data_IF_661722166904
#
_entry.id   IF_661722166904
#
_cell.length_a   1.000
_cell.length_b   1.000
_cell.length_c   1.000
_cell.angle_alpha   90.00
_cell.angle_beta   90.00
_cell.angle_gamma   90.00
#
_symmetry.space_group_name_H-M   'P 1'
#
loop_
_entity.id
_entity.type
_entity.pdbx_description
1 polymer ?
#
# COMPACT_ATOMS: atom_id res chain seq x y z
N UNK A 1 4.30 34.02 -6.04
CA UNK A 1 3.81 32.48 -6.21
C UNK A 1 2.42 33.19 -6.74
N UNK A 2 2.72 32.41 -8.33
CA UNK A 2 1.31 33.14 -9.34
C UNK A 2 -0.32 31.86 -8.34
N UNK A 3 -1.50 32.75 -8.19
CA UNK A 3 -2.40 32.39 -7.88
C UNK A 3 -2.54 31.24 -9.10
N UNK A 4 -2.86 29.64 -8.99
CA UNK A 4 -3.51 28.71 -9.63
C UNK A 4 -4.64 29.22 -10.00
N UNK A 5 -5.22 29.41 -11.17
CA UNK A 5 -6.73 30.21 -11.52
C UNK A 5 -7.18 28.14 -11.66
N UNK A 6 -8.25 28.57 -10.36
CA UNK A 6 -9.08 27.75 -10.16
C UNK A 6 -10.47 27.35 -11.32
N UNK A 7 -9.87 26.80 -12.73
CA UNK A 7 -10.65 26.50 -13.69
C UNK A 7 -11.47 25.95 -13.42
N UNK A 8 -12.65 26.06 -13.13
CA UNK A 8 -14.12 24.95 -13.16
C UNK A 8 -14.15 24.70 -13.88
N UNK A 9 -14.25 23.17 -13.23
CA UNK A 9 -14.05 21.85 -14.70
C UNK A 9 -15.26 21.68 -15.25
N UNK A 10 -15.51 22.10 -16.47
CA UNK A 10 -16.58 21.99 -17.59
C UNK A 10 -17.36 20.65 -16.53
N UNK A 11 -18.76 21.04 -16.91
CA UNK A 11 -20.22 19.80 -16.87
C UNK A 11 -19.71 18.88 -17.15
N UNK A 12 -18.96 18.49 -18.79
CA UNK A 12 -19.10 17.89 -19.47
C UNK A 12 -17.60 16.76 -18.83
N UNK A 13 -16.78 17.09 -18.21
CA UNK A 13 -15.65 16.71 -17.72
C UNK A 13 -16.30 16.01 -16.55
N UNK A 14 -17.17 16.73 -15.95
CA UNK A 14 -17.63 16.44 -14.58
C UNK A 14 -18.56 14.61 -14.81
N UNK A 15 -19.26 15.30 -15.98
CA UNK A 15 -19.98 14.02 -16.44
C UNK A 15 -18.85 12.58 -16.70
N UNK A 16 -18.16 12.80 -17.71
CA UNK A 16 -17.66 12.19 -18.22
C UNK A 16 -16.90 11.00 -17.26
N UNK A 17 -16.31 11.89 -16.04
CA UNK A 17 -15.78 11.33 -14.82
C UNK A 17 -16.73 10.62 -13.90
N UNK A 18 -17.81 11.01 -13.70
CA UNK A 18 -18.95 10.26 -13.11
C UNK A 18 -19.20 9.26 -13.73
N UNK A 19 -19.64 9.14 -15.04
CA UNK A 19 -19.81 7.86 -16.21
C UNK A 19 -18.53 6.67 -15.82
N UNK A 20 -16.88 7.45 -16.29
CA UNK A 20 -16.04 6.41 -16.02
C UNK A 20 -16.37 5.46 -14.59
N UNK A 21 -16.34 6.44 -13.40
CA UNK A 21 -16.09 5.89 -12.13
C UNK A 21 -17.73 4.33 -12.09
N UNK A 22 -19.05 5.48 -12.28
CA UNK A 22 -19.67 4.02 -12.68
C UNK A 22 -19.39 2.80 -13.11
N UNK A 23 -18.88 3.27 -15.12
CA UNK A 23 -18.47 2.02 -14.83
C UNK A 23 -17.76 1.12 -14.67
N UNK A 24 -16.65 1.57 -13.64
CA UNK A 24 -15.36 0.83 -13.35
C UNK A 24 -16.18 0.48 -11.98
N UNK A 25 -16.93 1.17 -11.42
CA UNK A 25 -17.80 0.30 -10.07
C UNK A 25 -18.20 -1.19 -10.63
N UNK A 26 -19.05 -0.89 -11.48
CA UNK A 26 -20.38 -2.23 -11.98
C UNK A 26 -19.43 -3.20 -12.38
N UNK A 27 -18.02 -2.70 -13.33
CA UNK A 27 -17.53 -4.08 -13.25
C UNK A 27 -16.70 -4.87 -11.75
N UNK A 28 -16.40 -3.57 -11.10
CA UNK A 28 -15.64 -3.90 -9.72
C UNK A 28 -16.46 -4.78 -9.25
N UNK A 29 -17.91 -4.58 -9.09
CA UNK A 29 -19.11 -5.27 -8.70
C UNK A 29 -19.66 -6.15 -8.77
N UNK A 30 -19.56 -6.15 -10.24
CA UNK A 30 -19.92 -8.15 -11.31
C UNK A 30 -18.75 -8.91 -10.97
N UNK A 31 -17.19 -8.44 -11.03
CA UNK A 31 -16.44 -9.35 -10.62
C UNK A 31 -16.56 -9.71 -8.97
N UNK A 32 -17.17 -8.99 -8.43
CA UNK A 32 -17.19 -9.21 -6.85
C UNK A 32 -18.55 -10.78 -6.87
N UNK A 33 -19.01 -10.17 -7.09
CA UNK A 33 -20.45 -11.29 -7.32
C UNK A 33 -20.33 -12.65 -8.18
N UNK A 34 -19.25 -12.84 -8.81
CA UNK A 34 -19.07 -14.00 -9.54
C UNK A 34 -17.97 -14.66 -8.63
N UNK A 35 -17.13 -14.54 -7.77
CA UNK A 35 -15.82 -14.73 -7.20
C UNK A 35 -16.47 -14.71 -5.37
N UNK A 36 -17.59 -15.21 -5.79
CA UNK A 36 -17.98 -15.16 -3.87
C UNK A 36 -17.61 -15.74 -2.77
N UNK A 37 -16.57 -16.85 -3.51
CA UNK A 37 -15.65 -18.05 -2.66
C UNK A 37 -14.65 -17.27 -1.49
N UNK A 38 -13.90 -16.41 -1.83
CA UNK A 38 -13.02 -15.73 -1.06
C UNK A 38 -13.52 -14.00 -0.58
N UNK A 39 -15.00 -14.16 -0.31
CA UNK A 39 -15.76 -12.68 0.85
C UNK A 39 -14.71 -12.86 2.47
N UNK A 40 -14.57 -11.77 2.85
CA UNK A 40 -14.38 -11.35 4.05
C UNK A 40 -12.70 -12.28 4.94
N UNK A 41 -12.18 -13.12 4.09
CA UNK A 41 -11.34 -13.94 4.35
C UNK A 41 -9.88 -13.52 5.68
N UNK A 42 -9.79 -12.58 4.42
CA UNK A 42 -8.99 -11.50 5.32
C UNK A 42 -9.38 -10.50 7.02
N UNK A 43 -10.70 -9.93 6.58
CA UNK A 43 -10.90 -9.29 7.76
C UNK A 43 -11.49 -10.22 9.14
N UNK A 44 -12.08 -11.61 8.79
CA UNK A 44 -11.73 -13.08 9.62
C UNK A 44 -10.24 -12.91 10.26
N UNK A 45 -9.80 -12.73 9.51
CA UNK A 45 -8.06 -12.99 10.17
C UNK A 45 -7.72 -12.50 11.45
N UNK A 46 -8.28 -10.61 11.16
CA UNK A 46 -8.40 -9.73 11.94
C UNK A 46 -9.06 -9.56 13.03
N UNK A 47 -10.59 -9.94 12.97
CA UNK A 47 -11.08 -10.40 13.94
C UNK A 47 -11.15 -11.26 15.18
N UNK A 48 -10.53 -12.50 14.56
CA UNK A 48 -9.97 -13.32 15.51
C UNK A 48 -8.62 -12.92 16.49
N UNK A 49 -7.36 -12.58 15.13
CA UNK A 49 -6.25 -11.79 16.00
C UNK A 49 -6.65 -11.22 16.83
N UNK A 50 -7.62 -9.77 16.61
CA UNK A 50 -8.13 -8.74 17.99
C UNK A 50 -8.94 -9.31 18.97
N UNK A 51 -9.52 -10.48 19.10
CA UNK A 51 -10.32 -11.06 20.11
C UNK A 51 -9.03 -11.94 21.38
N UNK A 52 -7.54 -12.51 20.39
CA UNK A 52 -6.73 -13.02 21.34
C UNK A 52 -5.96 -12.33 21.85
N UNK A 53 -5.65 -10.95 21.07
CA UNK A 53 -4.71 -10.12 21.50
C UNK A 53 -4.71 -9.91 23.01
N UNK A 54 -3.42 -9.94 23.55
CA UNK A 54 -3.44 -9.69 25.01
C UNK A 54 -3.66 -10.98 25.96
N UNK A 55 -4.10 -12.02 25.16
CA UNK A 55 -4.05 -13.39 26.07
C UNK A 55 -2.68 -14.18 26.15
N UNK A 56 -1.95 -13.90 25.43
CA UNK A 56 -0.82 -14.79 24.79
C UNK A 56 -0.69 -15.93 24.00
N UNK A 57 -2.17 -15.80 23.44
CA UNK A 57 -2.20 -16.78 22.48
C UNK A 57 -2.77 -16.45 20.87
N UNK A 58 -2.21 -15.27 20.72
CA UNK A 58 -2.48 -13.98 19.59
C UNK A 58 -1.80 -15.33 18.27
N UNK A 59 -0.58 -15.37 18.60
CA UNK A 59 0.13 -16.87 17.47
C UNK A 59 -0.33 -17.89 17.81
N UNK A 60 -0.64 -18.40 18.93
CA UNK A 60 -1.68 -19.98 18.60
C UNK A 60 -2.26 -20.32 18.15
N UNK A 61 -1.95 -21.54 16.45
CA UNK A 61 -2.54 -21.33 15.63
C UNK A 61 -3.97 -22.37 16.20
N UNK A 62 -4.06 -23.37 16.71
CA UNK A 62 -5.50 -23.61 17.45
C UNK A 62 -6.14 -22.51 17.78
N UNK A 63 -5.62 -21.85 18.57
CA UNK A 63 -6.84 -20.67 19.27
C UNK A 63 -7.14 -19.87 17.98
N UNK A 64 -6.25 -19.54 16.94
CA UNK A 64 -6.45 -18.74 15.85
C UNK A 64 -7.58 -19.21 14.83
N UNK A 65 -7.47 -20.57 14.63
CA UNK A 65 -7.97 -21.41 13.82
C UNK A 65 -9.66 -21.73 14.63
N UNK A 66 -9.67 -22.03 15.43
CA UNK A 66 -10.98 -22.56 16.03
C UNK A 66 -11.54 -21.20 16.08
N UNK A 67 -11.44 -19.73 16.16
CA UNK A 67 -12.28 -18.62 15.95
C UNK A 67 -12.00 -17.75 14.72
N UNK A 68 -11.67 -18.76 13.79
CA UNK A 68 -11.66 -18.21 12.58
C UNK A 68 -12.61 -19.21 11.64
N UNK A 69 -12.70 -20.48 12.08
CA UNK A 69 -13.75 -21.00 11.91
C UNK A 69 -15.32 -21.00 11.84
N UNK A 70 -15.28 -20.02 12.46
CA UNK A 70 -17.28 -19.87 13.09
C UNK A 70 -17.27 -19.12 11.39
N UNK A 71 -16.61 -18.23 10.92
CA UNK A 71 -16.66 -17.22 9.96
C UNK A 71 -16.62 -17.83 8.51
N UNK A 72 -15.18 -17.90 8.17
CA UNK A 72 -14.34 -18.32 6.54
C UNK A 72 -13.41 -19.32 6.78
N UNK A 73 -12.69 -19.62 6.03
CA UNK A 73 -11.18 -20.54 5.93
C UNK A 73 -10.30 -19.70 6.42
N UNK A 74 -9.44 -20.35 7.70
CA UNK A 74 -8.26 -20.06 8.20
C UNK A 74 -7.25 -19.54 7.62
N UNK A 75 -6.73 -18.77 8.48
CA UNK A 75 -5.96 -18.33 7.46
C UNK A 75 -4.54 -17.69 8.96
N UNK A 76 -3.07 -17.65 8.58
CA UNK A 76 -2.50 -17.89 9.64
C UNK A 76 -2.25 -16.36 10.00
N UNK A 77 -2.49 -15.73 11.18
CA UNK A 77 -2.29 -14.29 11.80
C UNK A 77 -0.88 -13.82 11.47
N UNK A 78 -1.00 -12.14 11.15
CA UNK A 78 0.88 -12.13 10.48
C UNK A 78 0.70 -10.62 11.66
N UNK A 79 -0.40 -9.91 11.98
CA UNK A 79 -0.31 -9.26 12.92
C UNK A 79 0.56 -8.92 14.10
N UNK A 80 1.30 -7.38 14.09
CA UNK A 80 2.09 -7.02 15.40
C UNK A 80 0.88 -7.07 16.28
N UNK A 81 1.37 -7.15 18.22
CA UNK A 81 0.17 -7.38 18.51
C UNK A 81 -0.35 -6.44 18.87
N UNK A 82 0.54 -5.10 19.21
CA UNK A 82 -0.13 -4.06 18.89
C UNK A 82 -1.74 -3.31 17.81
N UNK A 83 -1.50 -3.96 16.45
CA UNK A 83 -2.18 -3.74 15.79
C UNK A 83 -3.25 -4.20 15.85
N UNK A 84 -3.16 -6.07 16.55
CA UNK A 84 -4.08 -6.40 16.55
C UNK A 84 -5.07 -6.00 17.89
N UNK A 85 -4.24 -5.56 18.80
CA UNK A 85 -5.12 -5.17 20.45
C UNK A 85 -5.38 -3.73 19.50
N UNK A 86 -5.46 -2.49 18.80
CA UNK A 86 -6.06 -1.79 18.46
C UNK A 86 -7.53 -1.76 17.33
N UNK A 87 -7.27 -3.34 17.00
CA UNK A 87 -8.61 -4.23 16.32
C UNK A 87 -9.52 -4.46 16.98
N UNK A 88 -9.38 -4.21 18.25
CA UNK A 88 -10.26 -4.58 19.40
C UNK A 88 -11.35 -3.23 19.36
N UNK A 89 -11.16 -2.16 19.35
CA UNK A 89 -11.90 -0.95 19.18
C UNK A 89 -13.35 -1.54 18.03
N UNK A 90 -13.04 -2.20 17.27
CA UNK A 90 -13.69 -2.54 16.51
C UNK A 90 -14.81 -3.78 16.66
N UNK A 91 -13.34 -4.87 16.28
CA UNK A 91 -13.85 -6.24 16.20
C UNK A 91 -14.41 -6.95 17.93
N UNK A 92 -14.31 -5.69 18.96
CA UNK A 92 -15.34 -6.09 19.80
C UNK A 92 -16.76 -6.13 19.74
N UNK A 93 -17.26 -5.59 19.28
CA UNK A 93 -18.93 -6.22 18.42
C UNK A 93 -18.86 -7.47 17.70
N UNK A 94 -20.15 -7.55 17.23
CA UNK A 94 -20.76 -8.57 16.80
C UNK A 94 -20.09 -8.85 15.33
N UNK A 95 -19.62 -10.30 14.78
CA UNK A 95 -18.82 -10.09 13.13
C UNK A 95 -19.34 -8.87 12.38
N UNK A 96 -20.70 -9.13 12.22
CA UNK A 96 -21.86 -8.75 11.14
C UNK A 96 -21.41 -6.57 11.25
N UNK A 97 -21.60 -6.56 12.70
CA UNK A 97 -21.52 -4.86 12.88
C UNK A 97 -19.57 -4.82 12.92
N UNK A 98 -18.94 -5.68 13.24
CA UNK A 98 -17.61 -4.88 13.17
C UNK A 98 -17.09 -5.19 11.92
N UNK A 99 -17.43 -5.76 10.75
CA UNK A 99 -17.68 -5.73 9.36
C UNK A 99 -18.19 -4.82 8.91
N UNK A 100 -19.29 -4.41 8.92
CA UNK A 100 -19.57 -2.88 8.42
C UNK A 100 -18.92 -1.32 8.81
N UNK A 101 -18.69 -1.74 10.16
CA UNK A 101 -17.87 -0.64 10.85
C UNK A 101 -16.39 -0.83 9.84
N UNK A 102 -15.41 -1.73 10.04
CA UNK A 102 -14.07 -1.59 9.05
C UNK A 102 -14.77 -1.68 7.25
N UNK A 103 -15.61 -2.10 7.26
CA UNK A 103 -15.82 -1.60 5.21
C UNK A 103 -16.04 0.12 5.79
N UNK A 104 -16.87 0.61 6.12
CA UNK A 104 -17.61 1.97 6.40
C UNK A 104 -15.74 2.89 6.68
N UNK A 105 -15.34 2.33 7.76
CA UNK A 105 -13.59 3.07 7.99
C UNK A 105 -12.61 2.86 6.78
N UNK A 106 -12.62 1.70 5.92
CA UNK A 106 -12.11 1.47 4.82
C UNK A 106 -12.30 2.39 3.82
N UNK A 107 -13.55 2.95 3.25
CA UNK A 107 -14.33 3.86 2.14
C UNK A 107 -13.87 4.78 2.51
N UNK A 108 -13.70 5.35 3.95
CA UNK A 108 -13.48 6.44 4.66
C UNK A 108 -12.16 6.85 4.18
N UNK A 109 -10.91 6.15 4.45
CA UNK A 109 -10.14 6.05 4.31
C UNK A 109 -9.51 6.23 3.36
N UNK A 110 -10.47 5.69 1.85
CA UNK A 110 -9.85 5.71 0.55
C UNK A 110 -10.43 7.08 0.08
N UNK A 111 -11.28 7.35 0.41
CA UNK A 111 -11.93 9.46 -0.03
C UNK A 111 -10.70 10.25 0.75
N UNK A 112 -10.15 9.99 1.76
CA UNK A 112 -9.83 11.29 2.96
C UNK A 112 -8.18 10.66 1.90
N UNK A 113 -7.50 9.62 1.59
CA UNK A 113 -6.55 9.54 0.53
C UNK A 113 -6.31 10.52 -0.54
N UNK A 114 -7.54 10.03 -1.47
CA UNK A 114 -7.89 10.88 -2.80
C UNK A 114 -8.18 12.14 -2.11
N UNK A 115 -8.29 12.80 -1.27
CA UNK A 115 -8.32 14.41 -1.29
C UNK A 115 -6.88 14.66 -0.34
N UNK A 116 -6.30 13.90 0.21
CA UNK A 116 -5.52 14.49 0.83
C UNK A 116 -3.88 14.36 0.51
N UNK A 117 -3.70 13.70 -0.61
CA UNK A 117 -2.07 12.65 -0.96
C UNK A 117 -1.74 14.42 -2.09
N UNK A 118 -1.13 15.10 -1.63
CA UNK A 118 -0.13 16.29 -2.12
C UNK A 118 0.05 16.20 -3.56
N UNK A 119 -0.53 16.94 -4.37
CA UNK A 119 -0.29 17.48 -6.09
C UNK A 119 -1.22 16.05 -6.84
N UNK A 120 -2.15 15.50 -5.83
CA UNK A 120 -2.90 14.73 -6.95
C UNK A 120 -4.21 15.04 -7.36
N UNK A 121 -4.48 14.82 -8.88
CA UNK A 121 -5.32 15.08 -9.33
C UNK A 121 -6.64 14.28 -8.79
N UNK A 122 -7.11 14.96 -8.03
CA UNK A 122 -8.76 14.22 -7.25
C UNK A 122 -9.58 13.74 -8.33
N UNK A 123 -9.79 14.31 -9.93
CA UNK A 123 -10.78 13.53 -10.10
C UNK A 123 -10.50 12.14 -10.98
N UNK A 124 -8.50 12.68 -11.39
CA UNK A 124 -8.21 11.44 -11.88
C UNK A 124 -8.18 10.06 -10.53
N UNK A 125 -7.81 10.61 -9.43
CA UNK A 125 -7.80 10.00 -8.30
C UNK A 125 -9.02 8.90 -8.19
N UNK A 126 -9.84 9.43 -8.58
CA UNK A 126 -11.36 9.24 -8.12
C UNK A 126 -11.65 7.82 -8.84
N UNK A 127 -11.27 8.27 -10.47
CA UNK A 127 -11.64 7.54 -12.00
C UNK A 127 -10.69 6.27 -10.97
N UNK A 128 -9.46 6.37 -11.09
CA UNK A 128 -8.64 5.85 -10.76
C UNK A 128 -8.72 4.66 -9.76
N UNK A 129 -9.36 4.86 -8.40
CA UNK A 129 -9.55 4.07 -7.81
C UNK A 129 -11.44 3.19 -7.54
N UNK A 130 -12.00 3.68 -8.33
CA UNK A 130 -13.29 3.06 -9.32
C UNK A 130 -13.04 2.15 -9.75
N UNK A 131 -11.96 2.23 -10.95
CA UNK A 131 -11.12 1.38 -11.54
C UNK A 131 -10.25 -0.16 -11.40
N UNK A 132 -9.69 0.63 -10.20
CA UNK A 132 -8.91 -0.38 -9.39
C UNK A 132 -9.51 -1.93 -9.08
N UNK A 133 -9.03 -2.98 -9.77
CA UNK A 133 -9.23 -4.43 -9.46
C UNK A 133 -8.50 -4.38 -7.70
N UNK A 134 -7.49 -3.60 -7.75
CA UNK A 134 -6.69 -4.08 -6.43
C UNK A 134 -7.04 -3.73 -5.06
N UNK A 135 -8.21 -2.39 -5.70
CA UNK A 135 -9.26 -1.58 -4.54
C UNK A 135 -10.38 -2.48 -3.79
N UNK A 136 -11.11 -2.66 -5.38
CA UNK A 136 -11.85 -3.44 -4.79
C UNK A 136 -11.81 -4.59 -4.30
N UNK A 137 -10.88 -5.65 -4.38
CA UNK A 137 -10.21 -6.99 -4.08
C UNK A 137 -9.90 -6.76 -2.28
N UNK A 138 -9.35 -5.60 -2.09
CA UNK A 138 -8.84 -4.93 -0.88
C UNK A 138 -10.27 -4.86 0.32
N UNK A 139 -11.14 -4.18 -0.59
CA UNK A 139 -12.59 -3.79 0.62
C UNK A 139 -13.18 -5.36 0.49
N UNK A 140 -12.75 -6.13 -0.44
CA UNK A 140 -13.93 -7.53 -0.36
C UNK A 140 -13.17 -8.34 0.83
N UNK A 141 -12.21 -8.48 0.60
CA UNK A 141 -11.27 -9.76 1.65
C UNK A 141 -11.37 -8.84 2.77
N UNK A 142 -11.89 -7.18 3.11
CA UNK A 142 -11.72 -6.48 4.16
C UNK A 142 -10.17 -6.47 4.66
N UNK A 143 -9.38 -5.93 3.56
CA UNK A 143 -8.16 -6.01 4.00
C UNK A 143 -7.78 -4.14 4.76
N UNK A 144 -6.90 -4.31 5.14
CA UNK A 144 -6.18 -3.02 5.98
C UNK A 144 -5.68 -2.28 5.03
N UNK A 145 -5.45 -2.13 3.54
CA UNK A 145 -4.60 -1.34 3.10
C UNK A 145 -5.27 0.08 2.79
N UNK A 146 -6.57 -0.35 2.98
CA UNK A 146 -7.05 1.54 2.82
C UNK A 146 -6.61 2.25 4.12
N UNK A 147 -6.35 1.68 5.61
CA UNK A 147 -6.15 2.39 6.93
C UNK A 147 -4.62 3.17 6.45
N UNK A 148 -3.70 1.56 5.43
CA UNK A 148 -2.07 2.11 5.59
C UNK A 148 -2.08 3.24 3.89
N UNK A 149 -2.78 3.52 3.04
CA UNK A 149 -3.24 4.72 2.44
C UNK A 149 -3.26 6.08 2.79
N UNK A 150 -4.55 6.06 4.16
CA UNK A 150 -4.23 6.89 4.90
C UNK A 150 -3.39 7.35 5.70
N UNK A 151 -2.95 6.47 6.17
CA UNK A 151 -1.28 6.79 7.13
C UNK A 151 -0.48 7.66 6.16
N UNK A 152 -0.18 7.30 4.94
CA UNK A 152 0.56 7.30 3.81
C UNK A 152 0.24 8.97 3.46
N UNK A 153 -0.91 9.09 3.19
CA UNK A 153 -1.37 10.31 2.47
C UNK A 153 -1.67 11.22 4.07
N UNK A 154 -1.73 11.12 5.26
CA UNK A 154 -1.88 12.08 6.36
C UNK A 154 -0.57 12.25 6.16
N UNK A 155 0.47 11.57 6.37
CA UNK A 155 2.01 11.61 6.75
C UNK A 155 2.35 12.36 5.85
N UNK A 156 2.06 12.60 4.52
CA UNK A 156 2.69 13.24 3.26
C UNK A 156 1.88 14.96 3.51
N UNK A 157 0.78 14.58 3.68
CA UNK A 157 -0.12 16.26 4.11
C UNK A 157 0.52 16.90 5.04
N UNK A 158 1.24 16.47 6.54
CA UNK A 158 1.76 17.14 7.37
C UNK A 158 2.68 17.58 7.14
N UNK A 159 3.76 16.50 6.32
CA UNK A 159 5.15 16.99 5.47
C UNK A 159 5.16 17.99 4.83
N UNK A 160 4.00 18.24 3.69
CA UNK A 160 3.74 19.24 2.67
C UNK A 160 3.68 20.75 3.62
N UNK A 161 3.14 20.68 4.39
CA UNK A 161 2.62 21.65 5.28
C UNK A 161 3.60 21.77 6.67
N UNK A 162 4.62 21.61 6.60
CA UNK A 162 5.94 21.63 7.42
C UNK A 162 5.84 21.15 8.55
N UNK A 163 5.01 20.19 8.65
CA UNK A 163 4.73 19.43 10.27
C UNK A 163 5.77 18.33 10.24
N UNK A 164 6.87 17.79 10.10
CA UNK A 164 7.34 16.43 10.19
C UNK A 164 7.25 15.93 11.87
N UNK A 165 6.91 16.50 12.65
CA UNK A 165 6.76 16.16 13.81
C UNK A 165 5.18 14.71 13.50
N UNK A 166 4.62 15.53 13.46
CA UNK A 166 3.03 15.07 12.70
C UNK A 166 3.07 14.10 11.64
N UNK A 167 3.99 14.25 10.60
CA UNK A 167 3.92 13.31 9.85
C UNK A 167 4.91 12.33 10.15
N UNK A 168 5.45 11.66 10.93
CA UNK A 168 6.11 10.68 11.72
C UNK A 168 4.68 10.16 12.06
N UNK A 169 4.25 10.61 12.94
CA UNK A 169 3.40 10.05 13.94
C UNK A 169 2.36 9.41 13.01
N UNK A 170 1.90 10.15 12.17
CA UNK A 170 0.78 9.72 10.77
C UNK A 170 1.80 7.66 10.30
N UNK A 171 2.74 8.32 9.48
CA UNK A 171 3.18 6.80 9.28
C UNK A 171 3.37 5.94 9.94
N UNK A 172 3.04 5.99 11.87
CA UNK A 172 2.95 5.10 12.95
C UNK A 172 1.56 4.12 11.86
N UNK A 173 0.58 4.83 11.48
CA UNK A 173 -0.56 4.10 10.65
C UNK A 173 0.06 3.19 9.70
N UNK A 174 1.06 2.89 9.32
CA UNK A 174 1.30 2.13 8.08
C UNK A 174 1.83 0.88 8.78
N UNK A 175 1.93 0.76 9.90
CA UNK A 175 2.36 -0.16 10.42
C UNK A 175 1.67 -1.68 10.49
N UNK A 176 -0.01 -1.24 9.96
CA UNK A 176 -0.43 -2.53 9.54
C UNK A 176 0.33 -3.36 8.87
N UNK A 177 0.85 -2.44 7.80
CA UNK A 177 1.78 -3.43 6.72
C UNK A 177 3.21 -2.66 6.57
N UNK A 178 3.79 -2.89 7.68
CA UNK A 178 5.10 -2.32 8.01
C UNK A 178 6.22 -2.41 6.41
N UNK A 179 6.07 -3.64 6.03
CA UNK A 179 6.88 -4.05 5.51
C UNK A 179 6.51 -3.48 3.98
N UNK A 180 5.62 -2.91 3.63
CA UNK A 180 4.85 -2.04 2.72
C UNK A 180 5.72 -0.39 2.74
N UNK A 181 6.25 0.00 4.05
CA UNK A 181 6.38 1.33 4.52
C UNK A 181 7.74 1.41 4.02
N UNK A 182 8.73 0.44 3.54
CA UNK A 182 10.18 0.36 3.20
C UNK A 182 10.76 1.28 2.31
N UNK A 183 9.83 1.90 1.54
CA UNK A 183 10.02 2.95 0.76
C UNK A 183 10.49 4.26 1.42
N UNK A 184 9.19 4.60 2.77
CA UNK A 184 9.46 6.20 2.90
C UNK A 184 10.74 6.27 3.84
N UNK A 185 10.82 5.77 4.58
CA UNK A 185 12.61 5.78 5.31
C UNK A 185 13.75 6.23 4.42
N UNK A 186 13.56 5.64 2.97
CA UNK A 186 14.73 5.87 1.49
C UNK A 186 13.84 7.45 1.16
N UNK A 187 13.15 7.69 0.94
CA UNK A 187 12.37 8.77 0.44
C UNK A 187 12.80 9.82 2.02
N UNK A 188 12.49 9.95 2.59
CA UNK A 188 12.93 10.98 4.16
C UNK A 188 14.10 11.10 3.87
N UNK A 189 14.99 9.81 3.89
CA UNK A 189 16.39 10.34 3.89
C UNK A 189 16.80 10.72 2.59
N UNK A 190 16.46 10.15 1.62
CA UNK A 190 16.94 11.03 0.46
C UNK A 190 16.87 12.68 0.38
N UNK A 191 15.88 13.09 0.76
CA UNK A 191 15.05 14.35 1.03
C UNK A 191 15.32 15.34 2.41
N UNK A 192 16.89 14.48 2.84
CA UNK A 192 16.96 14.95 4.54
C UNK A 192 15.92 15.14 4.87
N UNK A 193 14.92 14.85 5.40
CA UNK A 193 13.77 15.02 6.30
C UNK A 193 13.74 14.27 7.56
N UNK A 194 14.93 14.44 8.06
CA UNK A 194 15.71 13.89 9.68
C UNK A 194 14.64 13.89 10.61
N UNK A 195 13.81 15.37 10.53
CA UNK A 195 12.75 15.45 11.92
C UNK A 195 11.56 14.33 11.35
N UNK A 196 11.31 14.11 10.37
CA UNK A 196 9.96 13.00 10.15
C UNK A 196 10.19 11.96 10.34
N UNK A 197 11.77 11.52 9.51
CA UNK A 197 12.05 10.20 10.03
C UNK A 197 12.54 9.80 11.64
N UNK A 198 12.81 10.43 12.03
CA UNK A 198 13.28 10.36 13.48
C UNK A 198 11.80 10.07 14.50
N UNK A 199 11.30 11.31 13.89
CA UNK A 199 9.59 10.88 14.29
C UNK A 199 8.72 9.97 13.78
N UNK A 200 9.22 9.12 12.84
CA UNK A 200 8.37 7.95 12.40
C UNK A 200 9.38 6.69 13.37
N UNK A 201 10.48 6.78 13.46
CA UNK A 201 11.12 5.86 14.24
C UNK A 201 10.39 5.63 15.47
N UNK A 202 10.35 6.80 15.97
CA UNK A 202 10.36 7.14 17.42
C UNK A 202 8.67 6.81 17.47
N UNK A 203 7.83 6.69 16.79
CA UNK A 203 6.37 6.12 17.13
C UNK A 203 6.27 4.60 16.91
N UNK A 204 7.54 4.39 15.60
CA UNK A 204 7.08 2.92 15.89
C UNK A 204 7.73 2.64 16.84
N UNK A 205 8.71 2.94 17.67
CA UNK A 205 10.06 2.43 18.76
C UNK A 205 8.68 2.36 20.35
N UNK A 206 7.73 3.42 20.16
CA UNK A 206 6.42 3.44 21.06
C UNK A 206 5.24 2.22 20.40
N UNK A 207 4.89 2.00 19.39
CA UNK A 207 4.52 1.05 18.81
C UNK A 207 5.10 -0.44 19.24
N UNK A 208 6.07 -0.75 19.02
CA UNK A 208 6.92 -1.87 19.22
C UNK A 208 7.14 -2.06 20.56
N UNK A 209 7.27 -1.13 21.95
CA UNK A 209 6.96 -1.39 22.96
C UNK A 209 5.56 -1.44 23.74
N UNK A 210 4.65 -1.07 23.13
CA UNK A 210 3.01 -1.47 23.44
C UNK A 210 2.90 -3.37 23.24
N UNK A 211 3.65 -3.59 21.81
CA UNK A 211 3.36 -4.69 21.72
C UNK A 211 3.89 -5.92 22.12
N UNK A 212 5.28 -5.35 23.44
CA UNK A 212 5.81 -6.22 24.72
C UNK A 212 4.73 -6.06 25.91
N UNK A 213 4.28 -5.12 25.47
CA UNK A 213 2.96 -4.75 26.55
C UNK A 213 1.75 -5.24 26.26
N UNK A 214 1.46 -5.71 25.52
CA UNK A 214 0.18 -6.19 24.53
C UNK A 214 0.49 -7.68 25.00
N UNK A 215 1.66 -8.57 24.19
CA UNK A 215 2.00 -9.78 24.86
C UNK A 215 3.03 -10.52 24.77
N UNK A 216 3.86 -9.40 25.88
CA UNK A 216 4.88 -9.82 26.61
C UNK A 216 5.88 -9.59 26.01
N UNK A 217 6.85 -10.32 26.44
CA UNK A 217 8.40 -10.58 26.02
C UNK A 217 8.82 -11.40 25.40
N UNK A 218 8.23 -12.33 25.08
CA UNK A 218 8.41 -13.73 24.13
C UNK A 218 7.94 -13.60 23.28
N UNK A 219 6.43 -12.37 22.65
CA UNK A 219 6.16 -12.65 21.26
C UNK A 219 6.88 -12.30 19.88
N UNK A 220 8.39 -11.81 19.96
CA UNK A 220 8.98 -11.90 18.90
C UNK A 220 9.21 -13.12 18.49
N UNK A 221 9.68 -14.02 19.38
CA UNK A 221 9.70 -15.67 18.66
C UNK A 221 8.41 -16.55 18.77
N UNK A 222 7.31 -16.14 19.17
CA UNK A 222 6.07 -16.58 18.69
C UNK A 222 5.44 -16.55 17.26
N UNK A 223 5.32 -14.65 17.22
CA UNK A 223 5.56 -13.96 15.75
C UNK A 223 6.72 -14.74 14.70
N UNK A 224 7.78 -14.47 15.29
CA UNK A 224 8.69 -15.34 14.19
C UNK A 224 8.33 -17.06 13.88
N UNK A 225 7.81 -17.97 14.85
CA UNK A 225 7.62 -19.36 14.60
C UNK A 225 6.48 -19.14 13.76
N UNK A 226 5.91 -18.49 13.88
CA UNK A 226 4.05 -18.04 13.07
C UNK A 226 4.37 -18.15 11.41
N UNK A 227 4.65 -16.75 11.58
CA UNK A 227 5.38 -16.65 9.82
C UNK A 227 6.44 -17.33 9.34
N UNK A 228 6.97 -17.91 9.79
CA UNK A 228 7.64 -18.93 9.35
C UNK A 228 7.59 -20.30 9.10
N UNK A 229 6.13 -20.51 9.28
CA UNK A 229 4.92 -21.88 9.48
C UNK A 229 5.00 -22.67 8.30
N UNK A 230 5.53 -23.71 7.60
CA UNK A 230 5.05 -23.90 6.12
C UNK A 230 3.93 -23.79 6.13
N UNK A 231 2.42 -23.87 6.59
CA UNK A 231 1.00 -23.33 5.86
C UNK A 231 1.20 -22.16 6.54
N UNK A 232 2.12 -20.88 6.29
CA UNK A 232 1.73 -19.80 6.34
C UNK A 232 2.77 -19.60 5.30
N UNK A 233 2.10 -19.88 3.79
CA UNK A 233 3.30 -20.13 2.57
C UNK A 233 2.34 -18.90 2.04
N UNK A 234 2.09 -17.62 1.85
CA UNK A 234 1.99 -17.29 0.65
C UNK A 234 2.58 -17.49 -0.72
N UNK A 235 1.28 -17.51 -1.55
CA UNK A 235 1.79 -18.06 -2.45
C UNK A 235 2.38 -17.07 -3.52
N UNK A 236 4.01 -16.97 -2.80
CA UNK A 236 5.27 -16.15 -3.46
C UNK A 236 4.58 -16.30 -4.84
N UNK A 237 5.06 -16.50 -5.44
CA UNK A 237 4.51 -16.52 -7.43
C UNK A 237 3.50 -15.64 -7.53
N UNK A 238 2.65 -15.47 -6.75
CA UNK A 238 1.69 -14.35 -7.27
C UNK A 238 1.38 -13.01 -6.99
N UNK A 239 2.78 -13.21 -5.87
CA UNK A 239 3.68 -12.00 -5.94
C UNK A 239 3.82 -10.79 -6.79
N UNK A 240 3.92 -9.29 -6.99
CA UNK A 240 4.93 -8.59 -7.68
C UNK A 240 5.70 -7.65 -7.05
N UNK A 241 6.57 -8.61 -6.60
CA UNK A 241 7.38 -7.93 -5.85
C UNK A 241 8.73 -9.04 -6.05
N UNK A 242 10.33 -8.52 -5.58
CA UNK A 242 11.31 -8.91 -5.37
C UNK A 242 11.51 -10.86 -5.45
N UNK A 243 10.38 -11.04 -4.35
CA UNK A 243 10.55 -12.24 -3.83
C UNK A 243 10.17 -13.65 -4.77
N UNK A 244 9.08 -12.83 -5.57
CA UNK A 244 8.55 -13.26 -6.50
C UNK A 244 9.51 -13.76 -7.60
N UNK A 245 9.86 -13.32 -8.15
CA UNK A 245 10.92 -13.03 -9.20
C UNK A 245 12.30 -14.08 -8.90
N UNK A 246 12.61 -13.76 -7.65
CA UNK A 246 13.60 -14.84 -7.01
C UNK A 246 13.87 -16.02 -6.92
N UNK A 247 12.18 -16.35 -6.72
CA UNK A 247 11.70 -17.46 -6.27
C UNK A 247 12.20 -19.28 -7.55
N UNK A 248 12.04 -18.63 -8.73
CA UNK A 248 12.50 -19.59 -9.63
C UNK A 248 14.00 -19.73 -9.24
N UNK A 249 14.93 -19.34 -8.79
CA UNK A 249 16.40 -18.94 -8.51
C UNK A 249 17.09 -19.74 -7.33
N UNK A 250 18.13 -20.16 -7.51
CA UNK A 250 19.18 -21.01 -6.45
C UNK A 250 18.74 -19.41 -5.81
N UNK A 251 18.89 -19.82 -4.17
CA UNK A 251 18.82 -18.67 -2.77
C UNK A 251 17.79 -17.91 -3.32
N UNK A 252 17.10 -18.22 -2.97
CA UNK A 252 15.87 -17.27 -3.67
C UNK A 252 15.77 -15.67 -2.39
N UNK A 253 16.32 -15.91 -1.03
CA UNK A 253 16.28 -14.47 -0.15
C UNK A 253 17.61 -14.55 -0.45
N UNK A 254 19.03 -14.79 -0.69
CA UNK A 254 19.53 -13.76 -1.30
C UNK A 254 20.09 -12.93 -2.29
N UNK A 255 19.35 -13.99 -3.42
CA UNK A 255 18.76 -13.11 -4.69
C UNK A 255 17.64 -11.88 -4.81
N UNK A 256 17.14 -12.31 -3.42
CA UNK A 256 15.92 -10.98 -3.36
C UNK A 256 16.44 -10.28 -2.87
N UNK A 257 17.15 -10.35 -1.62
CA UNK A 257 18.82 -8.76 -1.12
C UNK A 257 19.40 -8.66 -2.44
N UNK A 258 19.69 -8.70 -3.20
CA UNK A 258 21.09 -8.53 -4.30
C UNK A 258 20.37 -7.57 -5.33
N UNK A 259 18.70 -7.91 -5.45
CA UNK A 259 18.02 -6.94 -5.96
C UNK A 259 17.37 -6.02 -5.76
N UNK A 260 17.06 -6.11 -4.75
CA UNK A 260 16.68 -4.87 -3.56
C UNK A 260 17.57 -3.65 -3.59
N UNK A 261 18.89 -3.83 -3.27
CA UNK A 261 20.14 -3.07 -3.74
C UNK A 261 19.78 -1.92 -4.72
N UNK A 262 19.71 -2.41 -5.97
CA UNK A 262 19.55 -1.39 -7.29
C UNK A 262 18.51 -0.94 -7.02
N UNK A 263 17.40 -1.60 -6.87
CA UNK A 263 15.63 -0.93 -6.23
C UNK A 263 15.52 0.40 -5.77
N UNK A 264 16.69 -0.06 -4.18
CA UNK A 264 16.48 0.93 -3.25
C UNK A 264 17.64 2.15 -3.44
N UNK A 265 18.51 2.15 -4.64
CA UNK A 265 19.09 3.01 -4.99
C UNK A 265 18.59 3.82 -6.42
N UNK A 266 17.73 3.76 -6.94
CA UNK A 266 16.89 3.61 -7.56
C UNK A 266 16.34 4.85 -7.33
N UNK A 267 15.14 4.48 -6.67
CA UNK A 267 14.49 5.21 -5.29
C UNK A 267 15.17 6.57 -4.83
N UNK A 268 15.98 5.90 -4.27
CA UNK A 268 16.85 7.07 -3.72
C UNK A 268 17.35 8.30 -4.67
N UNK A 269 18.02 7.83 -5.51
CA UNK A 269 18.15 8.53 -7.05
C UNK A 269 17.04 9.53 -7.58
N UNK A 270 15.46 8.72 -7.79
CA UNK A 270 14.22 9.35 -7.68
C UNK A 270 14.10 10.55 -6.76
N UNK A 271 14.09 10.25 -5.52
CA UNK A 271 13.50 10.73 -4.37
C UNK A 271 14.08 12.56 -3.85
N UNK A 272 15.88 12.43 -4.51
CA UNK A 272 16.71 13.29 -4.79
C UNK A 272 16.49 14.29 -5.65
N UNK A 273 16.06 13.68 -6.64
CA UNK A 273 15.96 14.60 -8.34
C UNK A 273 14.25 14.93 -8.27
N UNK A 274 13.72 14.37 -7.64
CA UNK A 274 11.92 14.91 -7.58
C UNK A 274 11.75 15.87 -6.38
N UNK A 275 11.77 17.31 -6.92
CA UNK A 275 11.11 18.17 -5.84
C UNK A 275 9.78 18.20 -5.50
N UNK A 276 9.08 17.43 -6.37
CA UNK A 276 7.68 17.44 -5.82
C UNK A 276 7.38 16.36 -4.83
N UNK A 277 6.70 16.58 -3.56
CA UNK A 277 6.85 15.77 -2.49
C UNK A 277 5.56 14.61 -2.91
N UNK A 278 4.73 15.03 -3.62
CA UNK A 278 3.70 14.04 -3.37
C UNK A 278 4.14 12.62 -4.92
N UNK A 279 5.00 13.49 -5.84
CA UNK A 279 5.34 12.08 -7.19
C UNK A 279 6.55 11.59 -5.91
N UNK A 280 7.53 12.17 -5.29
CA UNK A 280 8.41 11.41 -4.51
C UNK A 280 7.62 10.30 -3.63
N UNK A 281 6.52 10.69 -3.28
CA UNK A 281 5.61 9.98 -2.10
C UNK A 281 5.28 8.72 -3.10
N UNK A 282 4.21 8.70 -4.05
CA UNK A 282 4.14 8.34 -5.03
C UNK A 282 5.10 6.96 -5.57
N UNK A 283 6.67 7.86 -5.86
CA UNK A 283 7.38 6.41 -6.12
C UNK A 283 8.04 5.30 -5.04
N UNK A 284 7.86 5.80 -3.80
CA UNK A 284 8.27 5.52 -2.63
C UNK A 284 7.37 4.46 -2.01
N UNK A 285 6.00 4.82 -2.22
CA UNK A 285 4.90 3.87 -1.75
C UNK A 285 4.91 2.51 -3.22
N UNK A 286 4.93 3.05 -4.11
CA UNK A 286 5.35 1.80 -5.60
C UNK A 286 6.83 1.23 -4.98
N UNK A 287 7.96 1.86 -4.92
CA UNK A 287 8.91 0.79 -4.67
C UNK A 287 8.86 -0.06 -3.36
N UNK A 288 7.74 0.59 -2.57
CA UNK A 288 7.67 -0.95 -1.39
C UNK A 288 6.70 -1.67 -1.41
N UNK A 289 5.87 -1.67 -2.71
CA UNK A 289 5.34 -2.91 -2.98
C UNK A 289 6.49 -4.31 -3.72
N UNK A 290 8.00 -3.67 -4.76
CA UNK A 290 8.63 -3.96 -5.04
C UNK A 290 9.10 -4.80 -3.69
N UNK A 291 10.03 -3.71 -3.21
CA UNK A 291 10.90 -3.95 -2.24
C UNK A 291 10.32 -4.86 -0.67
N UNK A 292 8.82 -5.08 -0.66
CA UNK A 292 8.32 -5.88 0.39
C UNK A 292 8.33 -7.30 0.22
N UNK A 293 9.12 -7.91 0.96
CA UNK A 293 9.19 -9.46 1.16
C UNK A 293 7.88 -9.90 1.06
N UNK A 294 6.54 -9.02 1.25
CA UNK A 294 5.33 -9.91 1.11
C UNK A 294 4.75 -8.62 0.48
N UNK A 295 3.66 -8.91 -0.77
CA UNK A 295 2.30 -8.35 -0.98
C UNK A 295 1.55 -8.96 -2.18
N UNK A 296 0.32 -8.82 -2.02
CA UNK A 296 -0.46 -9.33 -2.58
C UNK A 296 -1.40 -8.20 -3.53
N UNK A 297 -1.92 -8.89 -4.45
CA UNK A 297 -2.66 -8.33 -5.57
C UNK A 297 -3.63 -6.90 -5.12
N UNK A 298 -4.05 -7.15 -3.78
CA UNK A 298 -4.95 -6.25 -2.94
C UNK A 298 -4.08 -4.95 -2.75
N UNK A 299 -2.73 -5.17 -2.46
CA UNK A 299 -1.55 -4.48 -2.08
C UNK A 299 -1.10 -3.30 -3.36
N UNK A 300 -1.56 -3.55 -4.28
CA UNK A 300 -1.48 -3.04 -5.60
C UNK A 300 -2.31 -2.05 -5.61
N UNK A 301 -2.96 -1.27 -4.96
CA UNK A 301 -3.80 -0.13 -4.39
C UNK A 301 -2.68 1.14 -3.97
N UNK A 302 -1.47 0.55 -3.61
CA UNK A 302 -0.76 1.58 -3.30
C UNK A 302 -0.19 2.36 -4.53
N UNK A 303 0.04 1.49 -5.35
CA UNK A 303 0.67 2.44 -7.40
C UNK A 303 -0.12 3.55 -7.31
N UNK A 304 -1.71 3.51 -7.25
CA UNK A 304 -3.19 4.41 -7.42
C UNK A 304 -1.83 5.76 -7.70
N UNK A 305 -1.03 6.44 -6.65
CA UNK A 305 -0.81 7.87 -7.10
C UNK A 305 0.25 7.83 -7.80
N UNK A 306 1.02 6.94 -8.06
CA UNK A 306 1.95 6.90 -9.19
C UNK A 306 1.28 7.08 -10.44
N UNK A 307 0.58 5.91 -10.63
CA UNK A 307 -0.22 5.38 -11.79
C UNK A 307 -0.99 7.49 -12.22
N UNK A 308 -1.66 7.69 -10.92
CA UNK A 308 -2.16 9.25 -11.78
C UNK A 308 -1.34 10.04 -11.46
N UNK A 309 -0.28 10.39 -11.02
CA UNK A 309 0.54 11.03 -11.58
C UNK A 309 1.73 11.15 -12.62
N UNK A 310 1.24 9.45 -13.24
CA UNK A 310 1.81 9.43 -14.73
C UNK A 310 0.94 9.76 -15.38
N UNK A 311 -0.56 9.35 -15.56
CA UNK A 311 -1.52 9.85 -16.70
C UNK A 311 -1.42 11.52 -16.41
N UNK A 312 -0.84 12.36 -15.28
CA UNK A 312 -1.73 13.45 -15.25
C UNK A 312 -0.82 14.66 -15.79
N UNK A 313 0.45 14.41 -15.98
CA UNK A 313 1.34 15.06 -16.34
C UNK A 313 1.58 14.80 -17.86
N UNK A 314 2.08 16.13 -18.50
CA UNK A 314 2.12 16.30 -20.18
C UNK A 314 3.18 15.60 -20.87
N UNK A 315 4.38 15.84 -20.08
CA UNK A 315 5.62 15.70 -20.16
C UNK A 315 5.72 14.55 -20.38
N UNK A 316 4.79 13.26 -19.94
CA UNK A 316 5.40 11.98 -20.01
C UNK A 316 4.45 11.00 -20.92
N UNK A 317 5.62 10.48 -21.92
CA UNK A 317 5.31 9.57 -22.65
C UNK A 317 4.03 8.92 -22.95
N UNK A 318 3.37 8.99 -24.01
CA UNK A 318 2.14 8.45 -23.89
C UNK A 318 1.96 6.91 -23.91
N UNK A 319 3.66 5.91 -24.35
CA UNK A 319 3.48 4.70 -24.11
C UNK A 319 3.21 4.63 -22.49
N UNK A 320 4.02 5.56 -21.96
CA UNK A 320 3.93 5.33 -20.62
C UNK A 320 2.85 5.74 -19.38
N UNK A 321 1.92 6.44 -20.48
CA UNK A 321 0.47 6.96 -19.73
C UNK A 321 -0.46 5.55 -20.07
N UNK A 322 -0.02 4.92 -21.09
CA UNK A 322 -0.94 3.85 -21.81
C UNK A 322 -1.13 2.45 -20.62
N UNK A 323 0.43 2.62 -20.12
CA UNK A 323 1.14 1.23 -19.30
C UNK A 323 0.28 1.78 -17.90
N UNK A 324 0.78 2.75 -17.12
CA UNK A 324 -0.28 3.40 -16.20
C UNK A 324 -1.58 2.98 -16.37
N UNK A 325 -2.21 3.17 -17.40
CA UNK A 325 -4.04 2.91 -17.69
C UNK A 325 -3.73 1.42 -17.39
N UNK A 326 -3.56 0.44 -18.21
CA UNK A 326 -3.58 -0.65 -18.21
C UNK A 326 -3.20 -1.46 -17.00
N UNK A 327 -2.65 -0.63 -16.51
CA UNK A 327 -2.70 -1.30 -14.34
C UNK A 327 -3.10 -0.93 -13.88
N UNK A 328 -4.78 -0.38 -14.13
CA UNK A 328 -5.74 0.35 -13.39
C UNK A 328 -6.94 -0.66 -13.99
N UNK A 329 -6.91 -0.94 -14.76
CA UNK A 329 -7.29 -2.51 -15.60
C UNK A 329 -7.23 -3.90 -14.56
N UNK A 330 -8.55 -4.64 -14.56
CA UNK A 330 -8.07 -5.86 -14.22
C UNK A 330 -7.19 -7.06 -14.75
N UNK A 331 -6.50 -6.75 -15.49
CA UNK A 331 -5.77 -7.56 -16.20
C UNK A 331 -4.37 -7.86 -15.74
N UNK A 332 -3.66 -6.89 -14.99
CA UNK A 332 -2.68 -7.35 -13.83
C UNK A 332 -2.67 -7.83 -13.17
N UNK A 333 -3.94 -7.88 -12.35
CA UNK A 333 -4.31 -8.82 -11.50
C UNK A 333 -4.76 -10.18 -11.30
N UNK A 334 -5.70 -10.10 -12.85
CA UNK A 334 -6.08 -11.59 -13.76
C UNK A 334 -4.49 -12.16 -14.08
N UNK A 335 -3.72 -11.61 -14.35
CA UNK A 335 -2.65 -12.70 -15.00
C UNK A 335 -1.93 -13.05 -13.74
N UNK A 336 -1.55 -12.84 -12.38
CA UNK A 336 -1.46 -12.18 -11.28
C UNK A 336 -2.23 -13.38 -10.57
N UNK A 337 -3.09 -14.19 -10.33
CA UNK A 337 -3.80 -14.72 -9.60
C UNK A 337 -4.18 -15.94 -10.81
N UNK A 338 -4.31 -16.04 -12.30
CA UNK A 338 -5.34 -17.10 -13.52
C UNK A 338 -4.65 -17.51 -13.85
N UNK A 339 -3.11 -17.95 -13.39
CA UNK A 339 -1.80 -19.12 -13.75
C UNK A 339 -1.18 -18.52 -14.85
N UNK A 340 -0.69 -17.00 -14.75
CA UNK A 340 0.08 -16.61 -15.98
C UNK A 340 1.13 -15.85 -14.88
N UNK A 341 1.49 -15.59 -13.84
CA UNK A 341 2.07 -14.76 -12.51
C UNK A 341 3.08 -14.04 -12.99
N UNK A 342 4.15 -14.35 -13.76
CA UNK A 342 5.33 -14.06 -14.32
C UNK A 342 4.76 -12.52 -15.28
N UNK A 343 3.91 -12.81 -16.23
CA UNK A 343 3.84 -11.85 -16.88
C UNK A 343 3.22 -10.66 -16.35
N UNK A 344 2.00 -10.59 -15.05
CA UNK A 344 1.52 -9.98 -14.01
C UNK A 344 2.74 -9.09 -13.48
N UNK A 345 3.87 -10.03 -12.66
CA UNK A 345 5.14 -9.68 -12.14
C UNK A 345 5.51 -8.29 -13.11
N UNK A 346 6.04 -8.70 -14.63
CA UNK A 346 6.52 -7.62 -15.11
C UNK A 346 5.79 -6.89 -15.36
N UNK A 347 4.90 -6.55 -15.68
CA UNK A 347 3.62 -5.50 -16.27
C UNK A 347 3.88 -4.57 -14.63
N UNK A 348 3.49 -5.23 -13.35
CA UNK A 348 3.65 -4.39 -12.81
C UNK A 348 5.04 -3.72 -11.90
N UNK A 349 6.13 -4.05 -12.07
CA UNK A 349 7.61 -4.73 -11.44
C UNK A 349 8.43 -3.76 -12.42
N UNK A 350 7.68 -3.88 -14.06
CA UNK A 350 8.54 -3.02 -15.05
C UNK A 350 8.19 -1.95 -14.99
N UNK A 351 6.93 -1.19 -14.91
CA UNK A 351 5.85 -0.24 -14.91
C UNK A 351 6.83 0.51 -13.73
N UNK A 352 6.84 0.20 -12.68
CA UNK A 352 7.33 0.69 -11.50
C UNK A 352 8.82 1.19 -11.88
N UNK A 353 9.54 0.37 -12.15
CA UNK A 353 11.09 0.42 -12.68
C UNK A 353 11.32 1.59 -13.46
N UNK A 354 10.39 1.13 -14.60
CA UNK A 354 10.77 2.17 -15.95
C UNK A 354 9.74 3.87 -15.71
N UNK A 355 8.84 3.95 -14.47
CA UNK A 355 8.53 5.04 -14.30
C UNK A 355 9.56 5.90 -13.72
N UNK A 356 10.30 5.21 -12.40
CA UNK A 356 11.12 5.47 -11.65
C UNK A 356 12.86 6.34 -12.51
N UNK A 357 12.86 5.35 -13.34
CA UNK A 357 14.22 5.62 -13.77
C UNK A 357 13.61 6.64 -15.34
N UNK A 358 12.70 7.17 -15.94
CA UNK A 358 12.39 8.30 -16.36
C UNK A 358 12.51 9.22 -15.80
N UNK A 359 11.68 9.20 -14.62
CA UNK A 359 11.73 10.53 -14.11
C UNK A 359 13.51 11.03 -13.76
N UNK A 360 14.24 10.53 -13.41
CA UNK A 360 15.57 10.08 -12.88
C UNK A 360 16.65 10.66 -14.37
N UNK A 361 16.07 9.82 -15.65
CA UNK A 361 16.63 10.24 -17.22
C UNK A 361 16.46 12.05 -17.58
N UNK A 362 14.97 12.29 -17.47
CA UNK A 362 14.42 13.19 -18.37
C UNK A 362 14.98 14.56 -17.30
N UNK A 363 15.33 14.74 -16.31
CA UNK A 363 15.60 15.64 -15.62
C UNK A 363 17.40 15.96 -15.52
N UNK A 364 18.00 14.70 -15.62
CA UNK A 364 19.46 15.21 -16.32
C UNK A 364 19.58 15.92 -17.21
N UNK A 365 18.28 15.94 -18.59
CA UNK A 365 18.64 16.56 -19.53
C UNK A 365 17.86 18.46 -19.50
N UNK A 366 17.50 18.49 -18.62
CA UNK A 366 16.75 19.59 -18.17
C UNK A 366 17.80 20.53 -17.60
N UNK A 367 19.26 20.35 -17.62
CA UNK A 367 19.83 21.42 -16.89
C UNK A 367 19.11 21.61 -15.09
N UNK A 368 19.76 21.26 -14.17
CA UNK A 368 19.62 21.47 -12.92
C UNK A 368 19.20 22.34 -12.15
N UNK A 369 18.32 22.74 -11.64
CA UNK A 369 17.67 23.99 -11.12
C UNK A 369 18.61 24.68 -9.97
N UNK A 370 18.69 25.90 -9.91
CA UNK A 370 19.60 26.75 -9.35
C UNK A 370 18.98 26.46 -7.51
N UNK A 371 20.54 26.30 -7.17
CA UNK A 371 20.33 25.52 -5.57
C UNK A 371 19.29 26.72 -4.67
N UNK A 372 18.30 26.34 -4.06
CA UNK A 372 17.49 26.78 -3.20
C UNK A 372 18.18 27.55 -1.84
N UNK A 373 18.03 28.84 -1.98
CA UNK A 373 18.97 29.50 -0.76
C UNK A 373 18.43 28.86 0.61
N UNK A 374 19.63 28.55 1.54
CA UNK A 374 19.40 27.78 2.69
C UNK A 374 18.44 28.52 3.63
#
# INVERSE_FOLDING_TARGET
MPAASHATLGARTILAAAFACAAGLAMNLWMAANNRDGFDVDFNQFYAASRLAGSGLLYDWDSVRTLEAEHAPTVRNSRLPVVAFAEKLVCNLPYASAQAVWLAGSLVSILVFALAWPGLNRLLAAVALCWSMPVALGLVLGQDTPFWLLGAAAGFLWLSRGRPRLAGAAFSLCVCKYHLAVGFPILLAAQKRWKALAAAAAAGAVLLGASFWVEGLGWPRRYWVAINHPEFSPAAPRMANLRALAWWLPWPGAVEILLAIPVAYLLWSFCRRTPCLGLAAAGAAAAGTVLGHHGHAHDFALLIPLLVFTVQRPEVPIWLKSWAILLLTPVPTLLLVGGKPFLGQLLVIGFILTALLWECLVKTSAGAPPPVPA
#
